data_IF_805826922299
#
_entry.id   IF_805826922299
#
_cell.length_a   1.000
_cell.length_b   1.000
_cell.length_c   1.000
_cell.angle_alpha   90.00
_cell.angle_beta   90.00
_cell.angle_gamma   90.00
#
_symmetry.space_group_name_H-M   'P 1'
#
loop_
_entity.id
_entity.type
_entity.pdbx_description
1 polymer ?
#
# COMPACT_ATOMS: atom_id res chain seq x y z
N UNK A 1 1.87 -13.76 10.86
CA UNK A 1 1.49 -15.09 11.34
C UNK A 1 2.04 -14.15 12.97
N UNK A 2 1.36 -13.98 13.86
CA UNK A 2 1.51 -14.28 15.44
C UNK A 2 2.21 -14.97 15.91
N UNK A 3 1.37 -16.02 16.02
CA UNK A 3 1.55 -17.34 16.76
C UNK A 3 0.57 -18.84 16.11
N UNK A 4 1.56 -19.77 16.02
CA UNK A 4 0.88 -20.95 15.30
C UNK A 4 1.02 -22.08 16.18
N UNK A 5 0.03 -22.70 16.16
CA UNK A 5 -0.22 -23.85 17.02
C UNK A 5 -0.82 -25.55 16.76
N UNK A 6 -0.43 -25.38 15.00
CA UNK A 6 -0.93 -26.69 14.17
C UNK A 6 -2.41 -26.51 13.49
N UNK A 7 -3.15 -26.95 14.67
CA UNK A 7 -4.86 -26.76 14.08
C UNK A 7 -5.29 -25.24 14.17
N UNK A 8 -4.30 -24.06 14.45
CA UNK A 8 -4.51 -23.16 14.20
C UNK A 8 -3.40 -22.14 14.36
N UNK A 9 -4.18 -20.41 14.22
CA UNK A 9 -3.16 -19.41 13.93
C UNK A 9 -3.37 -18.52 14.60
N UNK A 10 -2.67 -17.29 14.99
CA UNK A 10 -3.38 -16.12 15.07
C UNK A 10 -2.57 -15.40 13.98
N UNK A 11 -3.53 -14.46 13.57
CA UNK A 11 -3.24 -13.08 12.41
C UNK A 11 -2.67 -12.17 13.28
N UNK A 12 -2.17 -11.22 13.06
CA UNK A 12 -2.31 -10.08 12.94
C UNK A 12 -1.98 -8.99 11.85
N UNK A 13 -2.71 -7.96 11.63
CA UNK A 13 -2.37 -7.10 10.69
C UNK A 13 -1.91 -5.71 11.21
N UNK A 14 -1.43 -5.34 10.77
CA UNK A 14 -0.54 -3.81 10.79
C UNK A 14 -1.36 -2.38 10.01
N UNK A 15 -2.00 -1.27 10.53
CA UNK A 15 -2.13 -0.88 9.72
C UNK A 15 -1.56 0.55 9.75
N UNK A 16 -0.44 0.85 8.93
CA UNK A 16 0.45 2.06 8.75
C UNK A 16 0.19 3.19 8.07
N UNK A 17 -0.22 4.47 8.84
CA UNK A 17 -0.15 5.33 7.65
C UNK A 17 0.86 5.98 7.26
N UNK A 18 1.06 5.84 6.04
CA UNK A 18 2.77 6.26 5.37
C UNK A 18 2.15 7.35 4.80
N UNK A 19 1.56 7.95 4.32
CA UNK A 19 0.74 9.57 4.32
C UNK A 19 1.10 10.72 5.28
N UNK A 20 0.83 12.10 4.70
CA UNK A 20 1.37 13.16 5.37
C UNK A 20 -0.54 13.59 5.95
N UNK A 21 -1.89 12.62 5.51
CA UNK A 21 -2.79 13.31 6.51
C UNK A 21 -3.32 11.90 7.15
N UNK A 22 -3.76 12.19 8.20
CA UNK A 22 -4.73 11.69 8.87
C UNK A 22 -5.68 10.56 8.36
N UNK A 23 -5.26 9.35 8.04
CA UNK A 23 -6.48 8.53 8.04
C UNK A 23 -8.23 8.93 9.34
N UNK A 24 -9.12 8.97 9.03
CA UNK A 24 -10.23 9.06 9.85
C UNK A 24 -11.03 7.02 10.22
N UNK A 25 -10.63 6.90 9.05
CA UNK A 25 -11.17 5.03 9.38
C UNK A 25 -10.08 4.61 7.96
N UNK A 26 -10.08 2.81 8.58
CA UNK A 26 -9.73 2.42 8.06
C UNK A 26 -10.52 0.81 7.19
N UNK A 27 -9.95 0.39 6.22
CA UNK A 27 -10.76 -1.20 5.97
C UNK A 27 -9.80 -1.91 5.07
N UNK A 28 -9.47 -2.36 5.84
CA UNK A 28 -8.41 -3.87 5.27
C UNK A 28 -9.37 -5.21 4.33
N UNK A 29 -9.05 -5.27 3.43
CA UNK A 29 -9.82 -6.52 2.49
C UNK A 29 -8.15 -7.29 2.29
N UNK A 30 -8.67 -8.61 1.81
CA UNK A 30 -7.58 -9.79 1.38
C UNK A 30 -8.56 -10.99 0.99
N UNK A 31 -7.57 -11.59 0.34
CA UNK A 31 -8.29 -13.23 0.25
C UNK A 31 -7.78 -13.82 0.57
N UNK A 32 -7.99 -14.73 1.03
CA UNK A 32 -7.42 -16.60 1.62
C UNK A 32 -7.43 -17.27 0.15
N UNK A 33 -6.61 -18.69 0.30
CA UNK A 33 -6.94 -19.16 -0.57
C UNK A 33 -7.53 -20.52 0.04
N UNK A 34 -8.12 -21.21 -1.02
CA UNK A 34 -9.41 -22.37 -0.21
C UNK A 34 -8.22 -23.06 0.93
N UNK A 35 -9.08 -23.87 2.09
CA UNK A 35 -8.45 -24.32 2.85
C UNK A 35 -7.88 -23.68 4.30
N UNK A 36 -7.51 -22.52 3.64
CA UNK A 36 -7.40 -20.75 4.75
C UNK A 36 -8.34 -20.21 5.09
N UNK A 37 -8.78 -19.85 6.20
CA UNK A 37 -9.68 -19.51 6.78
C UNK A 37 -9.49 -18.32 8.52
N UNK A 38 -9.92 -16.82 8.06
CA UNK A 38 -10.24 -16.12 9.41
C UNK A 38 -11.83 -16.61 10.36
N UNK A 39 -11.45 -16.65 11.51
CA UNK A 39 -12.56 -16.73 12.56
C UNK A 39 -12.75 -15.70 13.44
N UNK A 40 -12.32 -15.59 14.53
CA UNK A 40 -12.67 -14.34 15.18
C UNK A 40 -11.68 -13.21 15.36
N UNK A 41 -12.33 -11.95 15.44
CA UNK A 41 -11.16 -11.11 15.31
C UNK A 41 -11.84 -10.16 16.67
N UNK A 42 -10.62 -9.39 16.59
CA UNK A 42 -10.53 -8.45 17.85
C UNK A 42 -9.88 -6.81 17.23
N UNK A 43 -10.32 -6.24 18.18
CA UNK A 43 -9.74 -4.31 17.39
C UNK A 43 -10.37 -4.39 16.31
N UNK A 44 -10.92 -4.65 15.46
CA UNK A 44 -12.02 -4.68 14.46
C UNK A 44 -13.28 -5.41 13.99
N UNK A 45 -13.94 -5.44 13.37
CA UNK A 45 -14.98 -5.80 12.49
C UNK A 45 -14.49 -6.43 11.36
N UNK A 46 -14.62 -7.54 11.74
CA UNK A 46 -14.52 -8.57 10.59
C UNK A 46 -15.41 -8.98 9.80
N UNK A 47 -15.38 -9.36 8.60
CA UNK A 47 -17.04 -9.82 7.75
C UNK A 47 -16.21 -10.38 6.53
N UNK A 48 -16.95 -11.81 6.10
CA UNK A 48 -16.31 -12.19 4.38
C UNK A 48 -17.27 -12.57 3.92
N UNK A 49 -17.12 -12.36 2.88
CA UNK A 49 -17.81 -13.16 1.68
C UNK A 49 -17.16 -13.89 0.37
N UNK A 50 -17.52 -15.78 0.85
CA UNK A 50 -16.40 -16.49 0.21
C UNK A 50 -15.14 -17.01 0.79
N UNK A 51 -14.51 -16.33 -0.21
CA UNK A 51 -12.82 -17.02 0.28
C UNK A 51 -12.44 -14.79 0.49
N UNK A 52 -13.14 -14.35 0.56
CA UNK A 52 -12.81 -12.74 0.46
C UNK A 52 -13.44 -11.88 1.61
N UNK A 53 -12.21 -11.47 2.57
CA UNK A 53 -12.29 -10.82 4.14
C UNK A 53 -12.59 -9.23 4.02
N UNK A 54 -13.04 -8.64 5.14
CA UNK A 54 -13.15 -7.07 5.48
C UNK A 54 -13.15 -6.85 6.49
N UNK A 55 -11.83 -6.12 7.24
CA UNK A 55 -11.79 -6.17 8.22
C UNK A 55 -12.18 -4.40 8.53
N UNK A 56 -12.95 -3.67 9.13
CA UNK A 56 -13.11 -2.50 9.17
C UNK A 56 -13.04 -1.76 10.71
N UNK A 57 -12.42 -0.69 11.26
CA UNK A 57 -12.01 -0.24 12.46
C UNK A 57 -12.95 -0.14 13.41
N UNK A 58 -13.07 -0.35 14.69
CA UNK A 58 -13.91 -0.29 15.40
C UNK A 58 -14.12 2.00 15.86
N UNK A 59 -15.33 2.35 16.11
CA UNK A 59 -15.33 3.91 16.64
C UNK A 59 -14.16 4.41 17.24
N UNK A 60 -13.11 3.46 17.53
CA UNK A 60 -11.96 4.14 18.65
C UNK A 60 -10.85 3.94 17.90
N UNK A 61 -10.37 3.36 16.99
CA UNK A 61 -9.26 3.05 16.65
C UNK A 61 -9.32 3.18 14.78
N UNK A 62 -10.60 4.24 14.48
CA UNK A 62 -10.68 4.23 12.97
C UNK A 62 -9.64 5.89 12.72
N UNK A 63 -9.17 6.46 13.65
CA UNK A 63 -8.29 7.23 13.46
C UNK A 63 -6.63 7.37 13.45
N UNK A 64 -5.75 7.11 12.27
CA UNK A 64 -4.90 7.30 12.06
C UNK A 64 -3.64 8.11 12.02
N UNK A 65 -3.07 8.90 12.78
CA UNK A 65 -2.14 9.90 12.26
C UNK A 65 -0.82 9.73 11.34
N UNK A 66 -0.43 10.30 10.34
CA UNK A 66 0.78 10.67 9.77
C UNK A 66 1.81 10.27 10.71
N UNK A 67 1.94 8.50 9.97
CA UNK A 67 3.21 8.31 10.32
C UNK A 67 3.09 6.97 11.54
N UNK A 68 1.89 7.14 12.43
CA UNK A 68 1.21 6.00 13.54
C UNK A 68 0.74 4.60 12.74
N UNK A 69 0.71 3.87 13.82
CA UNK A 69 0.39 2.62 13.25
C UNK A 69 -0.90 2.15 14.58
N UNK A 70 -2.02 1.47 14.06
CA UNK A 70 -2.54 0.80 14.38
C UNK A 70 -2.53 -0.89 13.75
N UNK A 71 -2.92 -1.69 15.07
CA UNK A 71 -3.17 -3.15 14.62
C UNK A 71 -4.72 -4.31 15.07
N UNK A 72 -4.93 -4.84 14.56
CA UNK A 72 -5.94 -5.88 14.80
C UNK A 72 -5.36 -7.17 14.56
N UNK A 73 -6.15 -8.23 15.23
CA UNK A 73 -6.32 -9.52 15.15
C UNK A 73 -7.31 -10.56 14.86
N UNK A 74 -6.70 -11.65 14.27
CA UNK A 74 -7.79 -13.07 14.70
C UNK A 74 -7.23 -13.97 14.55
N UNK A 75 -8.35 -15.27 15.13
CA UNK A 75 -7.91 -16.35 15.23
C UNK A 75 -8.42 -16.71 13.61
N UNK A 76 -7.33 -17.76 12.92
CA UNK A 76 -7.58 -18.29 11.52
C UNK A 76 -6.84 -19.47 11.81
N UNK A 77 -7.65 -20.96 10.57
CA UNK A 77 -7.16 -22.18 10.26
C UNK A 77 -6.44 -21.87 9.28
N UNK A 78 -5.75 -23.51 9.14
CA UNK A 78 -5.02 -23.55 7.74
C UNK A 78 -3.56 -23.01 7.37
N UNK A 79 -2.74 -23.01 6.17
CA UNK A 79 -1.40 -22.94 6.18
C UNK A 79 -1.05 -22.05 5.18
N UNK A 80 -2.63 -21.66 4.47
CA UNK A 80 -2.45 -20.08 2.76
C UNK A 80 -2.19 -18.94 3.73
N UNK A 81 -1.23 -18.22 2.70
CA UNK A 81 -1.24 -16.93 3.05
C UNK A 81 -2.49 -15.66 2.69
N UNK A 82 -2.18 -14.79 2.96
CA UNK A 82 -3.24 -13.69 2.71
C UNK A 82 -3.01 -12.98 0.90
N UNK A 83 -3.61 -13.07 0.08
CA UNK A 83 -3.70 -12.18 -1.25
C UNK A 83 -4.39 -11.06 -1.09
N UNK A 84 -3.75 -10.24 -2.09
CA UNK A 84 -4.56 -9.38 -2.79
C UNK A 84 -4.82 -7.99 -1.78
N UNK A 85 -4.30 -8.05 -0.41
CA UNK A 85 -4.37 -6.97 0.89
C UNK A 85 -4.54 -5.35 -0.17
N UNK A 86 -6.00 -4.77 0.36
CA UNK A 86 -6.11 -3.42 0.18
C UNK A 86 -6.50 -2.75 1.77
N UNK A 87 -6.02 -1.49 1.56
CA UNK A 87 -6.15 -0.30 2.64
C UNK A 87 -7.42 0.39 1.48
N UNK A 88 -8.15 0.38 2.26
CA UNK A 88 -9.27 1.45 1.67
C UNK A 88 -8.93 1.63 0.26
N UNK A 89 -9.31 0.42 -0.25
CA UNK A 89 -9.29 0.10 -1.94
C UNK A 89 -7.95 0.43 -2.29
N UNK A 90 -6.60 0.88 -1.92
CA UNK A 90 -5.49 1.04 -2.60
C UNK A 90 -4.66 -0.37 -2.21
N UNK A 91 -3.93 -0.98 -2.43
CA UNK A 91 -2.86 -1.93 -2.54
C UNK A 91 -2.03 -2.00 -1.29
N UNK A 92 -1.88 -2.89 -0.52
CA UNK A 92 -1.05 -2.98 0.87
C UNK A 92 0.35 -3.48 0.14
N UNK A 93 0.57 -3.11 -0.74
CA UNK A 93 2.20 -3.77 -0.69
C UNK A 93 3.13 -2.30 -0.72
N UNK A 94 3.03 -1.47 -0.98
CA UNK A 94 3.93 -0.80 -0.38
C UNK A 94 3.63 0.28 -1.89
N UNK A 95 3.08 0.35 -2.79
CA UNK A 95 3.44 0.77 -4.53
C UNK A 95 2.22 2.23 -4.33
N UNK A 96 1.18 1.86 -3.56
CA UNK A 96 0.25 3.10 -3.68
C UNK A 96 -0.49 3.39 -1.90
N UNK A 97 0.34 4.76 -1.48
CA UNK A 97 -0.17 4.91 -0.24
C UNK A 97 -1.43 5.23 -0.05
N UNK A 98 -2.44 4.62 0.33
CA UNK A 98 -3.92 5.01 0.60
C UNK A 98 -4.43 6.57 0.63
N UNK A 99 -5.20 6.90 -0.42
CA UNK A 99 -5.22 8.29 -0.26
C UNK A 99 -4.43 9.47 -1.19
N UNK A 100 -3.26 8.54 -1.27
CA UNK A 100 -1.80 9.10 -2.63
C UNK A 100 -2.47 8.46 -4.41
N UNK A 101 -2.67 9.32 -4.73
CA UNK A 101 -2.98 8.74 -6.58
C UNK A 101 -1.19 8.61 -7.22
N UNK A 102 -0.89 7.73 -8.19
CA UNK A 102 0.40 7.96 -8.87
C UNK A 102 0.48 9.34 -9.40
N UNK A 103 2.04 9.69 -9.41
CA UNK A 103 2.19 10.62 -10.08
C UNK A 103 1.69 11.38 -11.95
N UNK A 104 0.91 11.98 -12.29
CA UNK A 104 1.33 11.95 -13.99
C UNK A 104 2.16 11.86 -14.38
N UNK A 105 2.50 11.53 -15.68
CA UNK A 105 3.34 11.61 -16.59
C UNK A 105 3.84 12.79 -16.45
N UNK A 106 5.63 12.90 -16.45
CA UNK A 106 6.26 14.20 -16.78
C UNK A 106 6.12 14.21 -18.60
N UNK A 107 6.00 15.84 -18.63
CA UNK A 107 5.92 15.81 -19.82
C UNK A 107 7.03 15.18 -21.33
N UNK A 108 7.18 15.90 -22.16
CA UNK A 108 7.82 15.37 -22.51
C UNK A 108 9.35 15.82 -23.40
N UNK A 109 10.21 15.31 -22.72
CA UNK A 109 11.61 16.00 -22.88
C UNK A 109 12.18 16.78 -23.56
N UNK A 110 12.84 17.84 -24.03
CA UNK A 110 13.16 18.62 -24.72
C UNK A 110 14.96 19.07 -24.62
N UNK A 111 15.60 18.92 -25.72
CA UNK A 111 16.96 18.81 -25.51
C UNK A 111 17.36 20.42 -25.91
N UNK A 112 18.34 21.06 -25.19
CA UNK A 112 19.43 22.00 -25.82
C UNK A 112 20.57 21.95 -24.86
N UNK A 113 21.39 23.28 -25.30
CA UNK A 113 22.67 23.78 -25.20
C UNK A 113 23.54 22.48 -25.77
N UNK A 114 23.18 21.19 -26.61
CA UNK A 114 24.18 20.36 -26.82
C UNK A 114 25.50 20.79 -27.24
N UNK A 115 26.54 20.38 -26.39
CA UNK A 115 27.95 20.13 -27.18
C UNK A 115 28.15 18.79 -27.33
N UNK A 116 29.45 18.43 -27.54
CA UNK A 116 29.99 16.93 -28.08
C UNK A 116 30.23 15.98 -26.97
N UNK A 117 29.81 16.40 -25.84
CA UNK A 117 29.69 15.88 -24.36
C UNK A 117 28.97 16.60 -22.97
N UNK A 118 28.12 17.38 -24.10
CA UNK A 118 26.62 17.49 -22.54
C UNK A 118 25.43 18.09 -23.73
N UNK A 119 24.95 17.63 -22.93
CA UNK A 119 23.26 18.11 -23.11
C UNK A 119 22.32 18.81 -21.96
N UNK A 120 21.69 19.92 -22.57
CA UNK A 120 20.74 19.91 -21.09
C UNK A 120 19.09 19.62 -21.66
N UNK A 121 18.56 19.08 -20.89
CA UNK A 121 17.25 18.35 -20.96
C UNK A 121 16.36 19.13 -20.07
N UNK A 122 15.18 19.58 -20.55
CA UNK A 122 14.01 19.90 -19.78
C UNK A 122 12.47 19.39 -20.18
N UNK A 123 11.76 19.40 -19.00
CA UNK A 123 10.35 18.88 -19.07
C UNK A 123 9.41 19.50 -18.25
N UNK A 124 8.29 19.44 -18.48
CA UNK A 124 7.25 19.48 -17.89
C UNK A 124 7.47 19.14 -16.73
N UNK A 125 7.15 19.05 -15.28
CA UNK A 125 7.03 18.27 -14.28
C UNK A 125 5.67 17.61 -14.20
N UNK A 126 5.75 16.30 -13.75
CA UNK A 126 4.55 15.75 -13.15
C UNK A 126 4.19 15.80 -12.16
N UNK A 127 3.18 16.23 -11.97
CA UNK A 127 2.41 15.99 -10.81
C UNK A 127 1.53 15.00 -10.17
N UNK A 128 1.70 15.38 -8.54
CA UNK A 128 1.88 14.47 -7.71
C UNK A 128 1.09 14.94 -6.16
N UNK A 129 -0.16 14.50 -6.00
CA UNK A 129 -0.90 15.43 -4.78
C UNK A 129 0.45 14.93 -3.12
N UNK A 130 1.66 14.04 -3.49
CA UNK A 130 1.85 14.02 -2.40
C UNK A 130 3.42 14.42 -2.73
N UNK A 131 3.64 14.37 -3.92
CA UNK A 131 5.26 15.05 -4.67
C UNK A 131 5.77 14.24 -5.12
N UNK A 132 6.77 14.22 -5.75
CA UNK A 132 8.11 13.60 -6.48
C UNK A 132 8.92 13.67 -6.06
N UNK A 133 9.49 11.94 -6.01
CA UNK A 133 10.55 11.83 -5.25
C UNK A 133 11.81 11.90 -6.23
N UNK A 134 11.94 11.29 -7.81
CA UNK A 134 12.76 11.11 -8.45
C UNK A 134 12.45 11.32 -9.95
N UNK A 135 13.26 11.74 -10.44
CA UNK A 135 12.90 11.83 -12.12
C UNK A 135 14.35 10.72 -12.63
N UNK A 136 14.18 9.19 -13.45
CA UNK A 136 14.84 8.96 -13.63
C UNK A 136 15.02 8.51 -15.42
N UNK A 137 16.56 9.37 -15.44
CA UNK A 137 16.67 9.68 -17.13
C UNK A 137 16.90 8.29 -17.67
N UNK A 138 16.61 7.87 -18.95
CA UNK A 138 16.79 6.46 -19.62
C UNK A 138 17.32 7.08 -20.85
N UNK A 139 18.62 6.41 -21.48
CA UNK A 139 18.73 6.36 -22.57
C UNK A 139 18.83 5.31 -23.10
N UNK A 140 18.27 4.86 -24.36
CA UNK A 140 18.21 3.88 -24.61
C UNK A 140 17.86 2.25 -24.22
N UNK A 141 16.77 2.28 -23.14
CA UNK A 141 16.33 2.09 -22.10
C UNK A 141 17.53 1.75 -20.79
N UNK A 142 18.57 2.18 -20.33
CA UNK A 142 19.40 2.38 -19.68
C UNK A 142 19.68 3.57 -18.87
N UNK A 143 19.62 3.70 -17.43
CA UNK A 143 19.39 4.70 -17.02
C UNK A 143 21.31 5.70 -16.82
N UNK A 144 20.64 6.87 -17.22
CA UNK A 144 22.00 7.69 -17.22
C UNK A 144 21.98 8.76 -16.01
N UNK A 145 20.63 9.46 -15.04
CA UNK A 145 20.68 10.07 -14.30
C UNK A 145 19.72 10.01 -13.61
N UNK A 146 19.41 10.91 -12.08
CA UNK A 146 18.76 10.76 -11.13
C UNK A 146 18.54 12.16 -10.55
#
# INVERSE_FOLDING_TARGET
KKSDWGSGFEGQWTVKNTGTTALSSWTIEWDFPSGTAAGSAWDASLTKSGNHYTAKNLSWNGTVAPGASVSFGFNGTGSGSPTGCKLNGASCDGGSVPGDNAPSAPGKPTASDITDTSVKLSWTAATDDKGIKNYDVLRDGAKVAT
#
